data_IF_232378002966
#
_entry.id   IF_232378002966
#
_cell.length_a   1.000
_cell.length_b   1.000
_cell.length_c   1.000
_cell.angle_alpha   90.00
_cell.angle_beta   90.00
_cell.angle_gamma   90.00
#
_symmetry.space_group_name_H-M   'P 1'
#
loop_
_entity.id
_entity.type
_entity.pdbx_description
1 polymer ?
#
# COMPACT_ATOMS: atom_id res chain seq x y z
N UNK A 1 -0.28 0.70 11.93
CA UNK A 1 0.29 -0.12 11.81
C UNK A 1 1.20 -0.69 10.49
N UNK A 2 1.33 0.06 9.20
CA UNK A 2 2.27 -0.04 8.22
C UNK A 2 3.51 0.41 8.62
N UNK A 3 3.71 1.57 9.54
CA UNK A 3 4.65 1.58 9.58
C UNK A 3 5.72 1.03 10.85
N UNK A 4 5.06 0.17 11.59
CA UNK A 4 5.47 -0.64 12.33
C UNK A 4 6.07 -1.60 11.79
N UNK A 5 5.09 -2.11 10.57
CA UNK A 5 5.76 -3.16 9.47
C UNK A 5 6.81 -2.68 8.46
N UNK A 6 6.44 -1.67 8.55
CA UNK A 6 7.96 -1.26 7.17
C UNK A 6 9.15 -0.58 8.40
N UNK A 7 8.90 -0.79 10.05
CA UNK A 7 10.27 -0.85 11.27
C UNK A 7 10.70 0.49 11.04
N UNK A 8 9.67 1.70 10.78
CA UNK A 8 10.05 3.21 10.97
C UNK A 8 9.18 3.52 12.21
N UNK A 9 8.09 2.95 12.53
CA UNK A 9 8.26 2.81 13.73
C UNK A 9 8.14 1.32 14.77
N UNK A 10 8.74 1.72 16.11
CA UNK A 10 8.72 0.78 16.96
C UNK A 10 7.64 0.43 17.49
N UNK A 11 7.12 -0.75 17.41
CA UNK A 11 5.80 -1.13 18.27
C UNK A 11 5.81 -1.04 19.71
N UNK A 12 5.15 -0.96 20.84
CA UNK A 12 5.33 -0.80 22.29
C UNK A 12 5.24 -2.47 22.77
N UNK A 13 4.38 -3.63 21.69
CA UNK A 13 3.99 -4.94 22.32
C UNK A 13 3.99 -5.79 20.70
N UNK A 14 3.97 -7.09 20.89
CA UNK A 14 3.59 -7.92 19.93
C UNK A 14 4.59 -8.42 18.84
N UNK A 15 4.37 -9.11 17.90
CA UNK A 15 5.39 -9.94 17.16
C UNK A 15 4.49 -9.89 15.45
N UNK A 16 5.49 -9.56 14.40
CA UNK A 16 5.74 -9.32 13.03
C UNK A 16 6.30 -10.73 12.50
N UNK A 17 5.86 -10.93 11.47
CA UNK A 17 6.01 -11.84 10.63
C UNK A 17 5.76 -12.31 9.36
N UNK A 18 6.75 -11.87 8.39
CA UNK A 18 6.35 -11.74 6.89
C UNK A 18 7.15 -13.17 6.16
N UNK A 19 6.50 -14.15 5.86
CA UNK A 19 7.00 -15.54 5.10
C UNK A 19 7.67 -16.35 5.64
N UNK A 20 6.85 -16.45 7.41
CA UNK A 20 7.79 -17.50 8.29
C UNK A 20 9.57 -16.58 8.95
N UNK A 21 9.77 -15.38 8.30
CA UNK A 21 10.69 -14.48 8.82
C UNK A 21 10.03 -13.35 10.19
N UNK A 22 10.44 -13.74 11.61
CA UNK A 22 10.28 -12.62 12.11
C UNK A 22 11.04 -11.56 12.06
N UNK A 23 10.05 -10.22 12.07
CA UNK A 23 10.90 -8.87 11.83
C UNK A 23 10.71 -8.17 13.24
N UNK A 24 9.70 -8.69 13.84
CA UNK A 24 10.14 -7.76 14.78
C UNK A 24 9.33 -8.88 15.99
N UNK A 25 9.81 -9.08 17.17
CA UNK A 25 9.19 -9.73 18.21
C UNK A 25 9.80 -8.86 19.59
N UNK A 26 8.54 -8.20 20.43
CA UNK A 26 9.06 -7.74 21.61
C UNK A 26 9.37 -8.68 23.15
N UNK A 27 9.13 -10.13 23.01
CA UNK A 27 9.48 -10.91 23.89
C UNK A 27 10.96 -11.50 23.43
N UNK A 28 10.99 -11.50 22.10
CA UNK A 28 12.36 -12.40 22.22
C UNK A 28 13.64 -11.30 21.79
N UNK A 29 13.28 -9.94 21.77
CA UNK A 29 13.68 -8.45 21.36
C UNK A 29 14.04 -8.75 20.14
N UNK A 30 13.52 -9.23 18.92
CA UNK A 30 13.65 -8.87 17.77
C UNK A 30 13.50 -7.70 17.52
N UNK A 31 14.35 -6.86 16.20
CA UNK A 31 13.54 -5.60 16.24
C UNK A 31 14.54 -5.13 14.61
N UNK A 32 14.15 -5.86 13.58
CA UNK A 32 14.79 -5.50 12.40
C UNK A 32 14.89 -4.27 11.67
N UNK A 33 16.05 -4.07 11.25
CA UNK A 33 15.76 -2.41 10.34
C UNK A 33 15.11 -2.33 9.21
N UNK A 34 14.09 -1.31 8.87
CA UNK A 34 14.08 -1.89 8.01
C UNK A 34 14.34 -1.62 6.50
N UNK A 35 15.63 -1.94 6.60
CA UNK A 35 16.51 -1.84 5.22
C UNK A 35 17.03 -3.72 4.93
N UNK A 36 16.46 -4.43 6.81
CA UNK A 36 16.71 -5.77 6.85
C UNK A 36 15.17 -6.40 6.41
N UNK A 37 14.04 -5.78 5.87
CA UNK A 37 12.79 -6.55 6.30
C UNK A 37 12.04 -6.97 5.09
N UNK A 38 12.75 -6.33 3.96
CA UNK A 38 12.40 -6.26 2.32
C UNK A 38 11.17 -5.97 2.11
N UNK A 39 10.70 -4.49 2.53
CA UNK A 39 9.20 -4.66 2.69
C UNK A 39 8.99 -3.02 1.51
N UNK A 40 7.92 -2.60 0.90
CA UNK A 40 7.74 -1.27 0.43
C UNK A 40 6.52 -0.70 0.84
N UNK A 41 6.76 0.42 0.84
CA UNK A 41 5.63 1.50 1.49
C UNK A 41 5.64 2.60 0.18
N UNK A 42 4.36 2.77 0.32
CA UNK A 42 4.07 4.21 -0.57
C UNK A 42 3.21 5.16 0.72
N UNK A 43 4.08 5.75 0.98
CA UNK A 43 3.14 7.00 1.64
C UNK A 43 2.18 7.98 1.06
N UNK A 44 1.20 8.40 1.77
CA UNK A 44 0.21 9.31 0.81
C UNK A 44 0.81 10.23 0.28
N UNK A 45 2.22 11.07 0.55
CA UNK A 45 2.40 12.17 0.61
C UNK A 45 3.60 11.72 -0.90
N UNK A 46 3.75 10.22 -1.38
CA UNK A 46 4.78 10.18 -2.27
C UNK A 46 6.32 9.97 -2.07
N UNK A 47 6.54 10.33 -1.17
CA UNK A 47 7.86 11.02 -0.42
C UNK A 47 9.04 10.62 -1.30
N UNK A 48 9.10 10.95 -2.46
CA UNK A 48 9.95 11.28 -3.72
C UNK A 48 11.42 12.32 -3.18
N UNK A 49 12.75 11.81 -3.10
CA UNK A 49 13.47 13.28 -3.11
C UNK A 49 13.10 14.25 -3.95
N UNK A 50 13.15 15.50 -3.51
CA UNK A 50 12.57 16.46 -4.05
C UNK A 50 13.82 16.90 -5.21
N UNK A 51 15.60 16.57 -4.75
CA UNK A 51 16.20 17.00 -4.92
C UNK A 51 16.83 16.18 -6.33
N UNK A 52 16.19 14.82 -6.56
CA UNK A 52 16.45 13.74 -6.99
C UNK A 52 15.41 14.21 -8.39
N UNK A 53 15.97 13.05 -10.00
CA UNK A 53 15.25 13.33 -11.00
C UNK A 53 14.37 12.12 -10.85
N UNK A 54 13.57 11.88 -11.28
CA UNK A 54 12.80 10.72 -11.72
C UNK A 54 13.53 9.29 -11.49
N UNK A 55 14.73 9.04 -12.42
CA UNK A 55 15.90 7.79 -12.67
C UNK A 55 16.69 8.05 -11.61
N UNK A 56 16.71 8.97 -11.14
CA UNK A 56 17.61 9.12 -9.66
C UNK A 56 16.85 8.54 -8.33
N UNK A 57 15.40 8.79 -8.30
CA UNK A 57 14.58 8.14 -7.26
C UNK A 57 14.54 6.78 -7.56
N UNK A 58 14.53 6.33 -8.68
CA UNK A 58 14.39 4.83 -8.56
C UNK A 58 15.28 3.93 -8.94
N UNK A 59 16.87 4.47 -8.96
CA UNK A 59 18.23 4.04 -8.99
C UNK A 59 18.53 4.21 -7.37
N UNK A 60 17.68 4.84 -6.46
CA UNK A 60 17.51 4.55 -4.69
C UNK A 60 16.62 3.05 -4.49
N UNK A 61 15.89 2.95 -5.00
CA UNK A 61 15.28 1.49 -4.82
C UNK A 61 16.14 0.02 -4.71
N UNK A 62 17.10 0.27 -5.77
CA UNK A 62 18.31 -0.70 -6.03
C UNK A 62 19.80 -0.72 -5.17
N UNK A 63 19.47 -0.43 -4.07
CA UNK A 63 20.78 -0.64 -3.04
C UNK A 63 21.56 -1.65 -2.92
N UNK A 64 20.49 -2.28 -2.92
CA UNK A 64 20.99 -3.66 -3.11
C UNK A 64 21.80 -4.41 -4.11
N UNK A 65 21.52 -3.74 -5.04
CA UNK A 65 22.53 -4.35 -6.40
C UNK A 65 24.16 -3.29 -6.26
N UNK A 66 25.08 -4.05 -6.77
CA UNK A 66 26.45 -4.01 -6.57
C UNK A 66 26.78 -3.71 -8.09
N UNK A 67 26.43 -4.18 -8.78
CA UNK A 67 26.93 -4.08 -10.67
C UNK A 67 26.06 -2.65 -10.86
N UNK A 68 26.53 -1.85 -11.40
CA UNK A 68 26.23 -0.44 -12.13
C UNK A 68 26.00 -0.85 -13.51
N UNK A 69 26.07 -1.96 -14.07
CA UNK A 69 25.27 -1.85 -15.31
C UNK A 69 24.06 -2.50 -15.26
N UNK A 70 23.69 -3.85 -14.24
CA UNK A 70 22.56 -4.39 -13.79
C UNK A 70 21.81 -3.17 -12.74
N UNK A 71 22.29 -2.30 -12.44
CA UNK A 71 21.59 -1.26 -11.97
C UNK A 71 20.55 -0.54 -12.78
N UNK A 72 21.19 0.26 -13.78
CA UNK A 72 21.18 0.67 -15.03
C UNK A 72 19.70 0.45 -15.10
N UNK A 73 20.12 -1.07 -15.82
CA UNK A 73 18.89 -1.88 -16.49
C UNK A 73 18.03 -2.11 -16.27
N UNK A 74 18.15 -2.64 -14.64
CA UNK A 74 16.64 -2.82 -13.94
C UNK A 74 15.94 -1.46 -13.64
N UNK A 75 16.98 -0.22 -13.86
CA UNK A 75 16.17 0.57 -13.62
C UNK A 75 15.54 1.54 -15.03
N UNK A 76 16.16 1.52 -16.10
CA UNK A 76 15.68 1.69 -17.12
C UNK A 76 13.97 0.64 -18.11
N UNK A 77 14.45 -0.46 -17.37
CA UNK A 77 13.07 -1.44 -17.28
C UNK A 77 11.83 -1.26 -16.67
N UNK A 78 12.40 -0.52 -15.73
CA UNK A 78 11.07 -0.11 -14.28
C UNK A 78 11.06 1.07 -14.96
N UNK A 79 11.50 2.16 -15.39
CA UNK A 79 10.93 3.39 -16.01
C UNK A 79 10.16 3.29 -17.34
N UNK A 80 10.55 2.07 -17.63
CA UNK A 80 9.62 1.57 -19.54
C UNK A 80 8.18 1.18 -19.09
N UNK A 81 8.19 -0.07 -17.65
CA UNK A 81 7.16 -0.56 -17.58
C UNK A 81 6.31 0.68 -16.93
N UNK A 82 6.66 1.33 -16.79
CA UNK A 82 5.81 2.39 -15.53
C UNK A 82 5.59 4.28 -16.49
N UNK A 83 6.25 3.62 -18.06
CA UNK A 83 5.74 4.64 -18.95
C UNK A 83 6.62 5.87 -18.55
N UNK A 84 7.51 6.05 -17.89
CA UNK A 84 8.29 7.14 -17.30
C UNK A 84 9.48 7.70 -17.53
N UNK A 85 10.03 6.44 -18.83
CA UNK A 85 11.20 6.72 -19.49
C UNK A 85 11.44 8.71 -20.41
N UNK A 86 9.99 8.96 -21.03
CA UNK A 86 10.08 10.34 -21.35
C UNK A 86 10.77 11.67 -20.09
N UNK A 87 9.90 11.22 -18.92
CA UNK A 87 10.44 12.10 -17.71
C UNK A 87 11.08 11.79 -16.74
N UNK A 88 12.63 10.80 -17.12
CA UNK A 88 13.33 10.34 -16.30
C UNK A 88 14.40 11.48 -15.71
N UNK A 89 14.49 12.39 -16.57
CA UNK A 89 15.54 13.30 -16.28
C UNK A 89 14.67 14.49 -15.35
N UNK A 90 12.91 14.67 -15.35
CA UNK A 90 12.56 15.82 -14.72
C UNK A 90 12.65 15.38 -12.98
N UNK A 91 12.21 16.60 -12.23
CA UNK A 91 12.59 16.61 -10.93
C UNK A 91 10.82 16.20 -10.70
N UNK A 92 10.94 15.51 -9.13
CA UNK A 92 9.05 15.56 -8.73
C UNK A 92 8.20 16.94 -9.01
N UNK A 93 8.89 17.73 -8.77
CA UNK A 93 8.21 19.46 -8.79
C UNK A 93 7.60 19.39 -10.04
N UNK A 94 8.05 19.08 -11.28
CA UNK A 94 8.04 18.85 -12.79
C UNK A 94 6.98 18.04 -13.19
N UNK A 95 6.27 16.88 -12.41
CA UNK A 95 5.67 16.08 -12.27
C UNK A 95 3.87 15.79 -11.95
N UNK A 96 2.74 15.83 -12.93
CA UNK A 96 1.34 15.75 -12.08
C UNK A 96 1.45 14.28 -10.79
N UNK A 97 0.54 14.54 -9.89
CA UNK A 97 0.12 13.85 -8.72
C UNK A 97 0.46 12.53 -9.32
N UNK A 98 -0.15 11.96 -10.71
CA UNK A 98 -0.23 10.41 -11.11
C UNK A 98 1.10 10.02 -11.72
N UNK A 99 2.04 10.88 -11.99
CA UNK A 99 3.31 10.80 -12.49
C UNK A 99 4.06 10.54 -11.20
N UNK A 100 4.20 11.61 -10.67
CA UNK A 100 4.37 11.15 -8.96
C UNK A 100 4.63 10.34 -8.33
N UNK A 101 3.01 9.64 -8.39
CA UNK A 101 2.92 8.41 -7.86
C UNK A 101 3.53 7.38 -8.74
N UNK A 102 3.21 6.90 -9.93
CA UNK A 102 3.84 5.70 -10.37
C UNK A 102 5.66 6.10 -10.02
N UNK A 103 6.51 7.25 -10.42
CA UNK A 103 7.62 7.11 -9.92
C UNK A 103 7.99 6.82 -8.32
N UNK A 104 7.21 6.91 -7.29
CA UNK A 104 7.28 6.30 -6.19
C UNK A 104 7.36 5.15 -6.15
N UNK A 105 5.94 4.38 -6.76
CA UNK A 105 5.97 3.21 -7.03
C UNK A 105 7.19 2.57 -7.59
N UNK A 106 7.91 3.01 -9.20
CA UNK A 106 9.17 2.62 -9.75
C UNK A 106 10.00 2.33 -8.81
N UNK A 107 10.32 3.49 -7.62
CA UNK A 107 11.59 3.11 -7.06
C UNK A 107 11.46 2.34 -5.38
N UNK A 108 10.26 1.75 -5.46
CA UNK A 108 9.59 0.94 -4.48
C UNK A 108 10.10 -0.27 -5.00
N UNK A 109 9.36 -0.81 -6.43
CA UNK A 109 8.89 -1.97 -7.36
C UNK A 109 10.31 -2.66 -7.80
N UNK A 110 11.22 -1.69 -7.63
CA UNK A 110 12.66 -1.91 -8.38
C UNK A 110 13.65 -2.67 -7.33
N UNK A 111 13.03 -2.64 -6.08
CA UNK A 111 13.86 -3.24 -5.08
C UNK A 111 13.35 -4.76 -4.62
N UNK A 112 12.03 -5.11 -5.78
CA UNK A 112 11.35 -6.48 -5.23
C UNK A 112 10.81 -7.07 -4.09
N UNK A 113 10.46 -5.90 -3.53
CA UNK A 113 9.83 -6.62 -2.13
C UNK A 113 8.92 -7.20 -2.09
N UNK A 114 9.00 -8.26 -1.20
CA UNK A 114 7.97 -9.13 -0.85
C UNK A 114 6.44 -9.01 -0.14
N UNK A 115 6.52 -7.73 0.39
CA UNK A 115 5.08 -7.11 0.51
C UNK A 115 5.31 -5.44 -0.07
N UNK A 116 4.37 -4.95 -0.81
CA UNK A 116 3.80 -3.57 -1.30
C UNK A 116 2.89 -3.37 -0.41
N UNK A 117 2.91 -1.73 0.63
CA UNK A 117 1.74 -1.81 1.15
C UNK A 117 1.81 -0.30 0.90
N UNK A 118 0.44 -0.14 0.55
CA UNK A 118 0.45 1.33 -0.10
C UNK A 118 -0.99 2.40 0.95
N UNK A 119 -0.37 3.32 1.69
CA UNK A 119 -0.87 4.26 2.56
C UNK A 119 -1.63 5.57 1.94
N UNK A 120 -3.09 5.25 2.15
CA UNK A 120 -3.75 6.32 1.30
C UNK A 120 -3.68 6.49 -0.53
N UNK A 121 -3.10 5.82 -1.12
CA UNK A 121 -2.46 5.75 -2.40
C UNK A 121 -3.18 7.29 -3.23
N UNK A 122 -4.66 6.99 -3.43
CA UNK A 122 -5.21 8.12 -4.00
C UNK A 122 -6.04 8.93 -3.68
N UNK A 123 -5.55 9.45 -1.97
CA UNK A 123 -6.22 10.65 -1.28
C UNK A 123 -5.45 12.12 -1.97
N UNK A 124 -4.91 12.01 -2.52
CA UNK A 124 -3.91 13.20 -2.89
C UNK A 124 -4.67 13.76 -4.77
N UNK A 125 -5.34 12.72 -5.36
CA UNK A 125 -5.45 12.71 -6.70
C UNK A 125 -7.00 13.53 -6.45
N UNK A 126 -7.47 14.33 -8.03
CA UNK A 126 -8.41 14.46 -8.38
C UNK A 126 -9.38 13.88 -8.45
N UNK A 127 -10.57 13.86 -8.32
CA UNK A 127 -11.73 12.58 -9.33
C UNK A 127 -11.12 12.09 -10.80
N UNK A 128 -11.01 12.54 -11.57
CA UNK A 128 -11.19 12.70 -12.74
C UNK A 128 -9.38 11.44 -12.95
N UNK A 129 -8.40 12.43 -12.11
CA UNK A 129 -7.43 11.03 -12.38
C UNK A 129 -7.34 10.12 -11.69
N UNK A 130 -7.94 10.08 -10.72
CA UNK A 130 -7.81 8.69 -9.35
C UNK A 130 -8.52 7.86 -10.07
N UNK A 131 -9.45 8.09 -11.16
CA UNK A 131 -10.29 6.98 -12.11
C UNK A 131 -9.06 5.76 -12.50
N UNK A 132 -8.13 7.07 -13.50
CA UNK A 132 -7.16 6.47 -14.23
C UNK A 132 -6.07 5.72 -13.57
N UNK A 133 -5.51 6.22 -12.21
CA UNK A 133 -4.31 6.17 -11.38
C UNK A 133 -4.68 4.65 -10.87
N UNK A 134 -6.30 4.35 -10.23
CA UNK A 134 -6.87 3.04 -10.10
C UNK A 134 -6.62 2.14 -10.58
N UNK A 135 -6.77 2.33 -11.70
CA UNK A 135 -6.93 1.29 -13.09
C UNK A 135 -5.21 0.70 -13.12
N UNK A 136 -4.54 1.94 -13.29
CA UNK A 136 -3.27 1.26 -13.76
C UNK A 136 -2.56 0.46 -12.27
N UNK A 137 -3.03 1.19 -10.80
CA UNK A 137 -2.56 0.46 -9.76
C UNK A 137 -3.16 -0.64 -9.75
N UNK A 138 -4.48 -1.01 -10.07
CA UNK A 138 -5.01 -2.01 -10.22
C UNK A 138 -4.13 -3.70 -10.80
N UNK A 139 -4.04 -2.47 -12.17
CA UNK A 139 -3.24 -3.77 -13.02
C UNK A 139 -1.73 -4.03 -12.43
N UNK A 140 -1.29 -3.40 -11.97
CA UNK A 140 0.08 -3.46 -11.19
C UNK A 140 0.09 -4.04 -10.09
N UNK A 141 -1.39 -4.38 -9.40
CA UNK A 141 -1.48 -5.20 -7.92
C UNK A 141 -1.71 -6.83 -8.48
N UNK A 142 -2.50 -6.64 -9.60
CA UNK A 142 -3.01 -8.06 -9.88
C UNK A 142 -1.49 -9.09 -10.76
N UNK A 143 -0.73 -8.46 -11.49
CA UNK A 143 0.53 -9.02 -11.47
C UNK A 143 1.82 -8.69 -10.55
N UNK A 144 1.77 -8.40 -9.31
CA UNK A 144 2.25 -8.50 -8.29
C UNK A 144 3.15 -9.63 -7.70
N UNK A 145 3.77 -10.11 -7.43
CA UNK A 145 4.26 -11.50 -7.03
C UNK A 145 4.83 -11.19 -5.46
N UNK A 146 3.71 -11.38 -4.58
CA UNK A 146 3.85 -11.17 -3.21
C UNK A 146 2.69 -10.87 -2.55
N UNK A 147 2.30 -9.97 -1.43
CA UNK A 147 1.30 -9.40 -0.69
C UNK A 147 1.24 -8.20 -0.64
N UNK A 148 0.08 -7.77 -1.64
CA UNK A 148 -0.07 -6.71 -1.32
C UNK A 148 -1.38 -5.80 0.10
N UNK A 149 -1.04 -4.90 0.55
CA UNK A 149 -1.96 -4.10 1.72
C UNK A 149 -2.13 -3.30 1.45
N UNK A 150 -3.14 -2.49 1.09
CA UNK A 150 -3.84 -1.23 1.06
C UNK A 150 -4.75 -0.87 1.80
N UNK A 151 -4.15 -0.15 2.29
CA UNK A 151 -4.61 0.99 3.47
C UNK A 151 -5.73 2.57 2.83
N UNK A 152 -7.20 2.00 2.94
CA UNK A 152 -7.80 3.28 2.13
C UNK A 152 -9.20 3.36 3.22
N UNK A 153 -10.03 4.84 3.36
CA UNK A 153 -10.82 5.45 3.96
C UNK A 153 -11.79 5.18 2.72
N UNK A 154 -11.89 4.77 1.56
CA UNK A 154 -12.87 4.87 0.58
C UNK A 154 -12.95 2.94 0.12
N UNK A 155 -14.34 2.84 0.54
CA UNK A 155 -14.94 1.70 0.34
C UNK A 155 -14.78 1.66 -1.29
N UNK A 156 -14.87 2.22 -1.90
CA UNK A 156 -15.53 1.29 -3.23
C UNK A 156 -13.77 1.40 -4.03
N UNK A 157 -13.07 1.81 -3.50
CA UNK A 157 -11.75 1.38 -3.42
C UNK A 157 -11.13 -0.11 -3.08
N UNK A 158 -11.59 -0.27 -1.73
CA UNK A 158 -11.06 -1.12 -1.42
C UNK A 158 -12.00 -2.32 -2.12
N UNK A 159 -13.63 -2.34 -2.08
CA UNK A 159 -13.97 -3.08 -3.32
C UNK A 159 -13.63 -3.77 -4.51
N UNK A 160 -13.03 -2.96 -5.23
CA UNK A 160 -12.52 -2.82 -6.34
C UNK A 160 -10.88 -3.29 -6.26
N UNK A 161 -10.31 -2.98 -5.49
CA UNK A 161 -9.20 -3.70 -5.34
C UNK A 161 -8.07 -4.79 -5.03
N UNK A 162 -9.36 -5.28 -3.36
CA UNK A 162 -8.80 -6.08 -2.54
C UNK A 162 -10.15 -6.88 -2.18
N UNK A 163 -8.76 -8.06 -2.48
CA UNK A 163 -10.00 -9.84 -2.44
C UNK A 163 -10.32 -10.16 -0.90
N UNK A 164 -9.46 -9.49 -0.23
CA UNK A 164 -9.75 -9.38 1.56
C UNK A 164 -9.96 -8.31 2.14
N UNK A 165 -10.36 -8.26 2.93
CA UNK A 165 -10.19 -6.94 4.02
C UNK A 165 -10.81 -7.15 5.30
N UNK A 166 -9.72 -5.92 6.31
CA UNK A 166 -10.13 -6.00 7.66
C UNK A 166 -10.55 -4.43 7.70
N UNK A 167 -11.67 -4.57 8.36
CA UNK A 167 -12.34 -3.38 9.33
C UNK A 167 -11.74 -2.75 10.48
N UNK A 168 -11.03 -1.69 10.65
CA UNK A 168 -10.35 -1.47 11.83
C UNK A 168 -11.19 0.02 12.48
N UNK A 169 -11.45 -0.26 13.61
CA UNK A 169 -11.81 1.05 14.50
C UNK A 169 -11.36 1.11 15.82
N UNK A 170 -11.05 2.25 16.22
CA UNK A 170 -10.16 2.79 17.55
C UNK A 170 -9.23 1.81 17.74
N UNK A 171 -8.24 1.05 16.84
CA UNK A 171 -7.10 0.04 16.82
C UNK A 171 -7.86 -1.15 17.11
N UNK A 172 -9.10 -2.02 17.05
CA UNK A 172 -9.73 -2.89 17.43
C UNK A 172 -9.95 -3.48 16.09
N UNK A 173 -9.82 -4.37 15.29
CA UNK A 173 -10.07 -5.21 14.42
C UNK A 173 -11.60 -6.08 14.32
N UNK A 174 -12.84 -4.71 13.74
CA UNK A 174 -13.90 -5.36 14.01
C UNK A 174 -14.56 -6.49 13.35
N UNK A 175 -13.81 -6.71 12.33
CA UNK A 175 -14.38 -7.24 10.98
C UNK A 175 -13.10 -7.55 10.15
N UNK A 176 -13.23 -9.16 9.87
CA UNK A 176 -12.02 -9.71 8.97
C UNK A 176 -12.46 -10.64 7.74
N UNK A 177 -12.40 -10.97 6.61
CA UNK A 177 -12.68 -11.52 5.66
C UNK A 177 -12.31 -11.19 4.21
N UNK A 178 -13.09 -11.90 3.29
CA UNK A 178 -13.34 -11.73 1.82
C UNK A 178 -14.09 -10.38 1.64
N UNK A 179 -13.83 -9.44 0.88
CA UNK A 179 -14.43 -8.33 0.59
C UNK A 179 -15.99 -8.35 0.48
N UNK A 180 -16.33 -9.43 0.06
CA UNK A 180 -18.02 -9.44 -0.72
C UNK A 180 -18.53 -10.25 0.63
N UNK A 181 -18.08 -10.80 1.64
CA UNK A 181 -18.90 -11.19 3.02
C UNK A 181 -18.73 -10.37 3.94
N UNK A 182 -17.86 -9.24 3.80
CA UNK A 182 -17.28 -7.92 4.95
C UNK A 182 -18.71 -7.22 4.58
N UNK A 183 -18.77 -7.08 3.57
CA UNK A 183 -19.89 -5.90 2.89
C UNK A 183 -21.58 -6.77 2.95
N UNK A 184 -21.40 -7.92 2.77
CA UNK A 184 -22.92 -8.35 3.10
C UNK A 184 -23.53 -8.42 4.56
N UNK A 185 -22.32 -8.60 5.35
CA UNK A 185 -22.51 -9.00 6.50
C UNK A 185 -21.00 -8.72 7.62
N UNK A 186 -21.92 -7.46 7.90
CA UNK A 186 -20.85 -6.33 8.75
C UNK A 186 -20.16 -6.72 9.91
N UNK A 187 -21.72 -7.34 10.42
CA UNK A 187 -21.68 -8.17 11.83
C UNK A 187 -21.49 -6.78 13.35
N UNK A 188 -21.22 -6.07 13.20
CA UNK A 188 -22.05 -4.64 14.03
C UNK A 188 -21.90 -3.49 13.51
N UNK A 189 -23.01 -2.70 14.13
CA UNK A 189 -23.27 -1.11 13.51
C UNK A 189 -22.29 -0.51 13.01
N UNK A 190 -20.96 -0.45 13.91
CA UNK A 190 -19.78 0.38 13.70
C UNK A 190 -19.16 -0.20 12.49
N UNK A 191 -18.91 -1.25 11.88
CA UNK A 191 -18.72 -1.66 10.65
C UNK A 191 -19.31 -1.88 9.13
N UNK A 192 -20.71 -2.20 9.92
CA UNK A 192 -21.60 -1.16 9.14
C UNK A 192 -21.65 -0.03 8.27
N UNK A 193 -21.76 0.65 9.08
CA UNK A 193 -21.18 2.28 8.91
C UNK A 193 -19.96 2.53 7.95
N UNK A 194 -18.84 2.21 8.61
CA UNK A 194 -17.52 1.88 7.80
C UNK A 194 -17.50 1.45 6.46
N UNK A 195 -18.52 0.29 6.10
CA UNK A 195 -18.77 -0.25 4.70
C UNK A 195 -20.01 0.78 3.64
N UNK A 196 -20.72 1.43 4.61
CA UNK A 196 -21.46 2.59 3.95
C UNK A 196 -22.88 2.08 4.52
N UNK A 197 -23.22 1.35 4.70
CA UNK A 197 -24.64 1.42 5.39
C UNK A 197 -25.03 2.96 6.14
N UNK A 198 -26.52 3.57 5.17
CA UNK A 198 -26.56 4.87 5.78
C UNK A 198 -27.67 5.15 6.70
N UNK A 199 -28.64 4.14 6.43
CA UNK A 199 -30.21 4.18 7.29
C UNK A 199 -29.70 2.40 8.17
N UNK A 200 -29.61 2.53 9.40
CA UNK A 200 -29.60 1.68 10.72
C UNK A 200 -30.57 1.76 11.93
N UNK A 201 -31.37 1.19 11.98
CA UNK A 201 -32.65 1.69 12.51
C UNK A 201 -32.58 -0.11 13.50
N UNK A 202 -33.42 0.64 15.25
CA UNK A 202 -33.32 -0.39 16.36
C UNK A 202 -34.97 -1.02 15.74
N UNK A 203 -34.40 -2.27 15.66
CA UNK A 203 -35.59 -3.00 15.03
C UNK A 203 -35.97 -4.18 16.73
N UNK A 204 -37.18 -4.57 16.61
CA UNK A 204 -37.20 -5.34 17.91
C UNK A 204 -37.79 -7.00 16.81
N UNK A 205 -37.24 -8.13 17.00
CA UNK A 205 -38.06 -9.23 16.42
C UNK A 205 -39.36 -9.46 16.54
N UNK A 206 -40.20 -9.56 16.21
CA UNK A 206 -41.64 -10.37 16.37
C UNK A 206 -41.43 -11.55 16.47
N UNK A 207 -42.03 -12.06 17.40
CA UNK A 207 -41.77 -13.45 17.48
C UNK A 207 -42.91 -14.47 16.37
N UNK A 208 -42.32 -14.89 16.09
CA UNK A 208 -42.71 -15.54 14.75
C UNK A 208 -44.03 -16.95 15.32
N UNK A 209 -45.51 -16.62 15.41
CA UNK A 209 -46.35 -17.35 15.89
C UNK A 209 -46.62 -18.64 14.98
#
# INVERSE_FOLDING_TARGET
>A
TLRCIAGIVRPDEGRIVLDGRVLFDSAQGIDLPPQQRNVGLLFQNYALFPNMTVEQNVLCGLKAEKDPAARRAACAEMLRAMRLEPLAKRYPAQLSGGQQQRAALARILVGKPRILMLDEPFSALDSYLREEVEGEVGSLLANFVGTALLVTHNRDEAYRLCKEMIVLNEGQVLRAGTTKAVFADPQSIAAARLTGCKNILPCTPLDSH
#
